data_IF_821067521416
#
_entry.id   IF_821067521416
#
_cell.length_a   1.000
_cell.length_b   1.000
_cell.length_c   1.000
_cell.angle_alpha   90.00
_cell.angle_beta   90.00
_cell.angle_gamma   90.00
#
_symmetry.space_group_name_H-M   'P 1'
#
loop_
_entity.id
_entity.type
_entity.pdbx_description
1 polymer ?
#
# COMPACT_ATOMS: atom_id res chain seq x y z
N UNK A 1 -72.85 40.10 14.31
CA UNK A 1 -71.29 39.80 14.32
C UNK A 1 -70.20 40.44 13.33
N UNK A 2 -69.24 40.88 13.84
CA UNK A 2 -68.51 42.16 12.75
C UNK A 2 -66.75 40.67 13.44
N UNK A 3 -66.92 40.47 11.70
CA UNK A 3 -65.82 39.68 11.42
C UNK A 3 -64.24 40.52 12.06
N UNK A 4 -63.19 39.71 13.39
CA UNK A 4 -62.26 40.13 13.67
C UNK A 4 -61.42 39.76 12.21
N UNK A 5 -60.52 41.03 11.65
CA UNK A 5 -59.75 40.77 11.13
C UNK A 5 -58.69 40.28 11.39
N UNK A 6 -57.73 39.44 10.61
CA UNK A 6 -56.81 38.13 10.78
C UNK A 6 -55.56 39.43 10.51
N UNK A 7 -54.53 40.32 11.43
CA UNK A 7 -53.49 40.79 10.89
C UNK A 7 -52.25 40.06 10.52
N UNK A 8 -51.63 39.31 9.75
CA UNK A 8 -50.43 38.88 9.87
C UNK A 8 -49.34 39.78 9.58
N UNK A 9 -48.33 39.18 10.92
CA UNK A 9 -46.99 40.33 11.37
C UNK A 9 -46.73 40.10 10.04
N UNK A 10 -46.30 41.91 10.08
CA UNK A 10 -45.29 42.76 9.39
C UNK A 10 -43.96 41.91 9.08
N UNK A 11 -43.68 41.99 7.56
CA UNK A 11 -42.09 42.13 7.78
C UNK A 11 -40.96 41.77 8.79
N UNK A 12 -40.40 40.98 8.88
CA UNK A 12 -38.91 41.14 9.92
C UNK A 12 -38.08 42.14 9.86
N UNK A 13 -38.05 43.39 10.75
CA UNK A 13 -37.46 44.44 10.60
C UNK A 13 -35.71 43.84 10.25
N UNK A 14 -35.56 44.93 9.41
CA UNK A 14 -34.09 44.85 8.66
C UNK A 14 -32.93 44.38 9.49
N UNK A 15 -32.77 44.35 10.75
CA UNK A 15 -31.58 44.75 11.69
C UNK A 15 -31.98 42.87 12.01
N UNK A 16 -33.30 42.53 11.78
CA UNK A 16 -33.36 40.86 11.93
C UNK A 16 -33.09 40.17 10.77
N UNK A 17 -33.42 40.10 9.83
CA UNK A 17 -33.28 39.86 8.25
C UNK A 17 -31.41 39.88 8.53
N UNK A 18 -30.55 41.07 8.55
CA UNK A 18 -29.22 41.12 8.85
C UNK A 18 -28.87 40.18 9.75
N UNK A 19 -29.71 39.80 10.71
CA UNK A 19 -28.63 39.17 11.79
C UNK A 19 -28.68 37.99 11.39
N UNK A 20 -30.07 36.96 10.75
CA UNK A 20 -30.51 36.29 10.46
C UNK A 20 -29.44 35.46 9.33
N UNK A 21 -29.34 36.38 8.14
CA UNK A 21 -27.92 36.31 7.23
C UNK A 21 -26.52 35.67 7.90
N UNK A 22 -25.98 36.77 9.08
CA UNK A 22 -25.08 36.45 9.15
C UNK A 22 -24.96 35.14 9.98
N UNK A 23 -26.22 34.80 11.08
CA UNK A 23 -26.15 33.64 11.39
C UNK A 23 -26.02 32.50 10.53
N UNK A 24 -26.73 32.49 9.19
CA UNK A 24 -26.56 31.59 8.27
C UNK A 24 -25.06 31.38 8.01
N UNK A 25 -24.64 32.47 7.42
CA UNK A 25 -23.35 32.44 7.00
C UNK A 25 -22.39 31.92 7.92
N UNK A 26 -22.16 32.23 9.15
CA UNK A 26 -21.28 31.65 10.60
C UNK A 26 -21.78 30.10 10.30
N UNK A 27 -23.32 29.60 10.20
CA UNK A 27 -23.79 27.97 10.02
C UNK A 27 -22.80 27.26 9.21
N UNK A 28 -23.32 28.28 7.73
CA UNK A 28 -22.15 27.49 6.65
C UNK A 28 -20.42 27.43 6.99
N UNK A 29 -20.18 28.73 7.15
CA UNK A 29 -18.65 28.53 7.78
C UNK A 29 -18.13 27.71 8.72
N UNK A 30 -19.41 27.36 9.46
CA UNK A 30 -18.68 25.89 10.60
C UNK A 30 -19.12 24.75 10.28
N UNK A 31 -19.94 24.53 9.06
CA UNK A 31 -20.28 23.33 8.02
C UNK A 31 -19.15 22.82 7.23
N UNK A 32 -18.64 24.01 6.61
CA UNK A 32 -17.86 23.45 5.90
C UNK A 32 -16.27 23.76 6.68
N UNK A 33 -15.54 23.89 7.76
CA UNK A 33 -14.70 23.28 8.75
C UNK A 33 -14.99 22.40 9.02
N UNK A 34 -16.06 21.86 9.97
CA UNK A 34 -16.74 20.80 10.55
C UNK A 34 -16.25 19.74 8.85
N UNK A 35 -16.76 19.53 7.99
CA UNK A 35 -17.05 19.13 6.46
C UNK A 35 -15.14 18.53 5.78
N UNK A 36 -14.38 19.79 6.38
CA UNK A 36 -13.32 19.67 5.61
C UNK A 36 -12.12 19.23 6.50
N UNK A 37 -12.53 19.24 8.19
CA UNK A 37 -11.74 18.27 8.98
C UNK A 37 -12.22 16.88 9.55
N UNK A 38 -13.32 16.19 8.39
CA UNK A 38 -14.18 14.84 8.66
C UNK A 38 -12.55 13.83 7.91
N UNK A 39 -12.28 12.90 8.30
CA UNK A 39 -11.86 11.64 7.69
C UNK A 39 -12.63 11.05 6.79
N UNK A 40 -12.50 11.47 5.03
CA UNK A 40 -13.12 11.07 4.14
C UNK A 40 -11.98 10.34 3.43
N UNK A 41 -12.09 8.46 3.80
CA UNK A 41 -10.62 7.93 3.37
C UNK A 41 -11.40 7.41 1.73
N UNK A 42 -11.11 8.25 1.15
CA UNK A 42 -10.47 7.27 -0.32
C UNK A 42 -10.49 5.67 -0.37
N UNK A 43 -9.67 5.35 0.09
CA UNK A 43 -9.42 3.66 0.75
C UNK A 43 -9.21 3.14 2.19
N UNK A 44 -9.50 2.31 2.51
CA UNK A 44 -8.95 1.17 3.87
C UNK A 44 -8.50 0.10 3.93
N UNK A 45 -7.60 -0.60 5.18
CA UNK A 45 -7.82 -2.12 4.80
C UNK A 45 -7.44 -2.16 5.86
N UNK A 46 -7.59 -3.22 6.80
CA UNK A 46 -6.95 -4.04 7.82
C UNK A 46 -5.75 -4.69 7.71
N UNK A 47 -5.21 -3.96 8.48
CA UNK A 47 -3.45 -4.73 8.51
C UNK A 47 -3.02 -4.51 10.44
N UNK A 48 -3.90 -5.45 11.22
CA UNK A 48 -3.24 -5.50 12.32
C UNK A 48 -1.92 -6.00 12.85
N UNK A 49 -1.55 -4.92 13.36
CA UNK A 49 0.12 -5.42 14.00
C UNK A 49 0.44 -4.27 15.22
N UNK A 50 1.73 -3.89 15.36
CA UNK A 50 1.93 -3.85 16.31
C UNK A 50 3.49 -2.54 16.45
N UNK A 51 3.11 -1.43 17.03
CA UNK A 51 4.36 -0.28 15.78
C UNK A 51 4.54 0.49 17.61
N UNK A 52 5.56 0.73 17.41
CA UNK A 52 6.12 2.07 18.44
C UNK A 52 5.83 3.37 17.70
N UNK A 53 5.23 4.67 18.81
CA UNK A 53 5.37 6.02 18.21
C UNK A 53 7.02 6.65 18.43
N UNK A 54 7.14 7.02 17.07
CA UNK A 54 8.25 7.31 16.37
C UNK A 54 8.81 8.73 17.11
N UNK A 55 7.58 9.80 17.17
CA UNK A 55 7.81 11.03 17.08
C UNK A 55 7.32 11.56 18.10
N UNK A 56 8.46 12.49 19.29
CA UNK A 56 7.38 12.79 20.56
C UNK A 56 6.44 14.04 20.34
N UNK A 57 6.15 14.66 19.08
CA UNK A 57 4.79 15.40 18.53
C UNK A 57 4.01 15.09 17.67
N UNK A 58 4.07 13.53 17.80
CA UNK A 58 2.86 12.87 16.88
C UNK A 58 1.64 13.06 17.23
N UNK A 59 1.23 13.88 16.32
CA UNK A 59 -0.71 14.22 16.40
C UNK A 59 -1.65 13.28 16.18
N UNK A 60 -2.01 13.22 16.82
CA UNK A 60 -3.51 11.48 17.42
C UNK A 60 -4.80 12.63 17.30
N UNK A 61 -5.57 12.07 16.61
CA UNK A 61 -6.75 12.67 17.07
C UNK A 61 -7.79 11.24 17.17
N UNK A 62 -9.20 11.32 18.21
CA UNK A 62 -9.73 10.74 19.01
C UNK A 62 -11.10 10.20 17.77
N UNK A 63 -11.31 10.95 17.23
CA UNK A 63 -12.42 10.65 16.39
C UNK A 63 -12.32 11.11 14.77
N UNK A 64 -13.51 10.43 13.91
CA UNK A 64 -13.21 10.91 12.81
C UNK A 64 -13.09 12.09 12.24
N UNK A 65 -13.01 13.57 13.16
CA UNK A 65 -12.69 14.69 12.96
C UNK A 65 -11.47 15.13 13.44
N UNK A 66 -10.38 15.51 12.35
CA UNK A 66 -9.21 15.28 12.44
C UNK A 66 -8.53 17.40 13.28
N UNK A 67 -9.45 17.48 14.48
CA UNK A 67 -9.62 18.94 15.55
C UNK A 67 -8.53 18.31 16.94
N UNK A 68 -8.27 19.10 16.69
CA UNK A 68 -7.61 19.49 18.75
C UNK A 68 -6.46 17.72 18.91
N UNK A 69 -5.85 17.77 18.02
CA UNK A 69 -5.04 16.63 18.14
C UNK A 69 -4.05 16.34 19.67
N UNK A 70 -4.04 15.41 19.97
CA UNK A 70 -3.14 14.94 20.83
C UNK A 70 -2.05 14.88 21.03
N UNK A 71 -0.89 14.84 21.95
CA UNK A 71 0.42 14.55 21.65
C UNK A 71 0.81 12.82 22.45
N UNK A 72 0.62 11.82 21.68
CA UNK A 72 1.38 10.73 22.08
C UNK A 72 2.67 10.53 22.30
N UNK A 73 3.07 9.58 23.29
CA UNK A 73 4.60 9.68 24.55
C UNK A 73 5.16 8.64 22.91
N UNK A 74 6.45 9.43 22.91
CA UNK A 74 7.56 8.71 21.98
C UNK A 74 7.61 7.34 22.71
N UNK A 75 8.12 6.14 21.85
CA UNK A 75 8.56 4.87 21.68
C UNK A 75 7.38 3.91 23.07
N UNK A 76 6.06 4.58 22.65
CA UNK A 76 4.91 3.88 23.49
C UNK A 76 4.77 3.02 22.32
N UNK A 77 4.38 1.69 22.89
CA UNK A 77 4.07 0.75 22.19
C UNK A 77 2.41 0.68 21.97
N UNK A 78 2.06 0.74 20.72
CA UNK A 78 0.16 0.53 19.93
C UNK A 78 -0.34 -0.36 19.83
N UNK A 79 -1.36 -0.51 19.11
CA UNK A 79 -1.40 -1.86 18.60
C UNK A 79 -2.11 -1.10 17.05
N UNK A 80 -1.80 -0.88 16.21
CA UNK A 80 -2.86 -0.63 14.77
C UNK A 80 -3.63 -1.69 14.80
N UNK A 81 -4.50 -1.06 14.20
CA UNK A 81 -5.93 -1.89 13.62
C UNK A 81 -6.31 -1.65 12.25
N UNK A 82 -6.16 -1.03 11.61
CA UNK A 82 -6.67 -0.09 10.00
C UNK A 82 -5.59 0.52 9.57
N UNK A 83 -5.99 1.20 8.55
CA UNK A 83 -5.02 1.95 7.98
C UNK A 83 -6.29 2.64 6.93
N UNK A 84 -5.85 4.17 7.02
CA UNK A 84 -6.88 5.11 5.84
C UNK A 84 -6.56 6.04 4.84
N UNK A 85 -6.31 5.64 3.58
CA UNK A 85 -6.00 6.96 2.71
C UNK A 85 -6.47 8.19 2.48
N UNK A 86 -6.00 9.17 3.09
CA UNK A 86 -7.36 10.01 3.22
C UNK A 86 -6.86 11.54 2.27
N UNK A 87 -7.40 12.47 2.19
CA UNK A 87 -6.98 14.08 1.90
C UNK A 87 -6.97 14.84 2.94
N UNK A 88 -5.95 14.63 3.47
CA UNK A 88 -6.01 15.89 4.63
C UNK A 88 -4.97 17.23 4.25
N UNK A 89 -5.43 18.09 4.21
CA UNK A 89 -4.72 19.41 3.97
C UNK A 89 -4.38 19.76 2.69
N UNK A 90 -4.67 19.01 1.63
CA UNK A 90 -4.44 19.13 0.58
C UNK A 90 -3.39 17.84 -0.05
N UNK A 91 -2.99 17.19 0.58
CA UNK A 91 -2.12 16.00 0.48
C UNK A 91 -2.91 14.68 1.02
N UNK A 92 -2.33 13.95 0.23
CA UNK A 92 -2.85 12.16 0.51
C UNK A 92 -2.18 11.79 1.61
N UNK A 93 -2.45 11.62 2.96
CA UNK A 93 -2.31 10.86 4.25
C UNK A 93 -2.59 9.45 4.35
N UNK A 94 -1.59 8.92 4.54
CA UNK A 94 -2.35 7.17 5.19
C UNK A 94 -2.03 7.54 6.93
N UNK A 95 -3.33 7.26 7.20
CA UNK A 95 -3.61 7.01 8.77
C UNK A 95 -3.67 5.51 9.18
N UNK A 96 -3.01 5.69 10.11
CA UNK A 96 -2.95 4.76 10.83
C UNK A 96 -4.16 5.14 11.65
N UNK A 97 -5.17 3.57 12.38
CA UNK A 97 -5.96 3.62 13.18
C UNK A 97 -5.35 2.83 14.36
N UNK A 98 -4.94 3.39 15.58
CA UNK A 98 -4.12 2.61 16.77
C UNK A 98 -4.92 2.82 17.77
N UNK A 99 -5.32 2.01 18.79
CA UNK A 99 -5.54 1.32 20.25
C UNK A 99 -4.64 1.61 21.28
N UNK A 100 -5.02 2.70 21.65
CA UNK A 100 -4.58 2.80 23.03
C UNK A 100 -5.27 2.93 24.22
N UNK A 101 -5.06 1.58 25.13
CA UNK A 101 -5.85 1.32 26.46
C UNK A 101 -7.21 0.92 25.33
N UNK A 102 -8.05 2.22 26.20
CA UNK A 102 -9.66 2.08 25.95
C UNK A 102 -10.49 2.64 24.64
N UNK A 103 -9.16 3.78 24.45
CA UNK A 103 -9.04 4.66 22.96
C UNK A 103 -8.84 4.52 21.63
N UNK A 104 -9.12 4.60 20.79
CA UNK A 104 -9.32 4.75 19.57
C UNK A 104 -8.16 5.86 19.02
N UNK A 105 -7.42 5.82 18.52
CA UNK A 105 -6.80 7.34 18.00
C UNK A 105 -6.63 6.90 16.03
N UNK A 106 -6.26 8.43 15.57
CA UNK A 106 -6.33 8.45 14.30
C UNK A 106 -4.60 9.06 14.17
N UNK A 107 -3.52 8.49 13.42
CA UNK A 107 -2.35 9.07 13.42
C UNK A 107 -1.65 8.69 12.11
N UNK A 108 -0.76 9.78 11.63
CA UNK A 108 -0.32 9.75 10.55
C UNK A 108 0.85 8.38 10.69
N UNK A 109 0.79 7.52 9.62
CA UNK A 109 1.60 5.99 9.59
C UNK A 109 2.74 6.52 9.08
N UNK A 110 3.31 7.45 9.00
CA UNK A 110 4.84 7.81 8.62
C UNK A 110 5.52 8.11 10.57
N UNK A 111 4.74 8.24 11.44
CA UNK A 111 5.02 8.65 12.64
C UNK A 111 5.06 6.80 13.09
N UNK A 112 4.56 5.60 12.50
CA UNK A 112 4.99 4.88 13.64
C UNK A 112 5.95 3.87 12.97
N UNK A 113 6.70 3.39 13.78
CA UNK A 113 7.83 2.22 13.54
C UNK A 113 6.67 0.65 13.78
N UNK A 114 6.80 0.17 12.68
CA UNK A 114 6.18 -1.44 12.98
C UNK A 114 7.34 -2.04 13.66
N UNK A 115 6.59 -2.76 14.61
CA UNK A 115 7.20 -3.74 15.56
C UNK A 115 7.18 -5.01 14.32
N UNK A 116 8.94 -5.42 13.91
CA UNK A 116 9.47 -6.45 12.73
C UNK A 116 8.89 -7.69 14.02
N UNK A 117 8.37 -8.85 13.43
CA UNK A 117 8.43 -10.30 14.39
C UNK A 117 9.17 -11.38 13.76
N UNK A 118 9.50 -10.65 12.49
CA UNK A 118 10.18 -11.93 11.85
C UNK A 118 11.35 -11.11 12.28
N UNK A 119 12.49 -12.28 11.86
CA UNK A 119 13.87 -12.01 12.05
C UNK A 119 14.83 -11.44 10.75
N UNK A 120 14.69 -11.12 10.00
CA UNK A 120 14.42 -11.12 8.24
C UNK A 120 14.01 -9.58 8.48
N UNK A 121 13.19 -9.41 8.82
CA UNK A 121 12.43 -8.00 8.64
C UNK A 121 13.30 -7.04 9.30
N UNK A 122 13.23 -7.45 11.02
CA UNK A 122 14.00 -6.99 12.56
C UNK A 122 15.74 -6.36 11.52
N UNK A 123 16.29 -7.41 10.74
CA UNK A 123 17.68 -6.99 10.28
C UNK A 123 17.14 -5.98 9.09
N UNK A 124 16.31 -6.21 8.49
CA UNK A 124 16.09 -5.11 7.37
C UNK A 124 15.64 -3.57 7.98
N UNK A 125 15.01 -3.62 8.90
CA UNK A 125 15.01 -2.45 10.06
C UNK A 125 16.58 -2.37 10.88
N UNK A 126 16.85 -3.03 10.87
CA UNK A 126 18.17 -2.86 11.24
C UNK A 126 19.44 -2.00 10.83
N UNK A 127 19.04 -2.20 9.35
CA UNK A 127 20.02 -1.33 8.09
C UNK A 127 19.23 -0.06 7.74
N UNK A 128 18.01 0.03 8.70
CA UNK A 128 17.77 1.47 8.20
C UNK A 128 16.47 1.28 7.11
N UNK A 129 16.06 0.20 6.82
CA UNK A 129 15.28 -0.06 5.49
C UNK A 129 15.55 0.13 4.17
N UNK A 130 16.96 -0.13 3.92
CA UNK A 130 17.78 0.04 2.69
C UNK A 130 16.53 -0.03 1.37
N UNK A 131 17.00 1.11 0.60
CA UNK A 131 16.63 0.74 -0.82
C UNK A 131 17.59 0.74 -2.04
N UNK A 132 17.14 -0.50 -2.84
CA UNK A 132 18.25 -0.55 -4.24
C UNK A 132 18.03 0.60 -5.28
N UNK A 133 19.06 0.73 -6.22
CA UNK A 133 18.65 1.65 -7.18
C UNK A 133 17.19 1.16 -7.99
N UNK A 134 16.39 2.24 -8.73
CA UNK A 134 15.58 1.90 -9.93
C UNK A 134 16.16 1.91 -10.61
N UNK A 135 16.26 1.39 -12.08
CA UNK A 135 16.77 1.38 -13.40
C UNK A 135 15.28 0.92 -14.51
N UNK A 136 15.21 1.95 -15.13
CA UNK A 136 14.36 1.77 -16.42
C UNK A 136 15.11 1.37 -17.70
N UNK A 137 14.97 0.53 -18.06
CA UNK A 137 15.24 -0.33 -19.21
C UNK A 137 14.30 -1.39 -19.89
N UNK A 138 13.51 -0.35 -20.22
CA UNK A 138 11.92 -1.09 -21.17
C UNK A 138 12.81 -1.57 -22.56
N UNK A 139 12.39 -2.67 -22.44
CA UNK A 139 12.15 -3.36 -23.66
C UNK A 139 11.55 -2.97 -24.77
N UNK A 140 11.42 -2.54 -25.77
CA UNK A 140 10.74 -2.18 -27.08
C UNK A 140 9.46 -3.29 -27.87
N UNK A 141 10.48 -4.34 -27.52
CA UNK A 141 9.55 -5.45 -28.34
C UNK A 141 8.52 -6.33 -27.56
N UNK A 142 8.25 -5.68 -26.31
CA UNK A 142 7.20 -6.42 -25.42
C UNK A 142 5.29 -5.44 -25.55
N UNK A 143 4.91 -6.28 -26.16
CA UNK A 143 3.27 -5.52 -26.14
C UNK A 143 2.65 -4.82 -25.15
N UNK A 144 2.21 -3.60 -25.42
CA UNK A 144 1.41 -2.44 -24.42
C UNK A 144 0.03 -3.20 -24.74
N UNK A 145 -0.49 -4.04 -23.89
CA UNK A 145 -1.60 -4.08 -23.43
C UNK A 145 -2.10 -3.57 -22.08
N UNK A 146 -3.56 -2.70 -22.49
CA UNK A 146 -4.20 -1.90 -20.95
C UNK A 146 -4.56 -3.27 -20.23
N UNK A 147 -4.60 -2.46 -18.74
CA UNK A 147 -5.14 -3.53 -17.92
C UNK A 147 -6.63 -4.19 -18.40
N UNK A 148 -7.42 -4.99 -17.52
CA UNK A 148 -8.95 -5.11 -18.35
C UNK A 148 -9.66 -4.02 -17.43
N UNK A 149 -9.31 -3.88 -16.06
CA UNK A 149 -10.34 -3.16 -15.23
C UNK A 149 -10.68 -2.09 -15.37
N UNK A 150 -11.52 -0.88 -15.44
CA UNK A 150 -11.91 0.05 -15.58
C UNK A 150 -11.10 1.05 -14.14
N UNK A 151 -9.92 2.02 -14.71
CA UNK A 151 -9.98 2.81 -15.75
C UNK A 151 -8.44 2.53 -16.78
N UNK A 152 -8.49 1.04 -17.04
CA UNK A 152 -6.90 0.52 -17.17
C UNK A 152 -5.99 0.83 -16.06
N UNK A 153 -5.97 0.15 -14.85
CA UNK A 153 -5.05 0.60 -14.10
C UNK A 153 -5.02 -1.12 -13.43
N UNK A 154 -3.60 -1.47 -12.56
CA UNK A 154 -3.58 -2.26 -11.75
C UNK A 154 -4.10 -2.76 -10.61
N UNK A 155 -4.73 -3.30 -10.24
CA UNK A 155 -5.42 -4.01 -9.00
C UNK A 155 -4.14 -4.33 -7.90
N UNK A 156 -3.24 -4.71 -7.86
CA UNK A 156 -2.47 -4.98 -7.16
C UNK A 156 -1.10 -5.49 -7.89
N UNK A 157 -0.35 -6.21 -7.23
CA UNK A 157 1.52 -6.76 -7.70
C UNK A 157 1.16 -8.50 -7.09
N UNK A 158 2.02 -9.03 -8.29
CA UNK A 158 2.34 -10.38 -7.87
C UNK A 158 4.22 -10.39 -8.03
N UNK A 159 4.39 -11.30 -6.86
CA UNK A 159 5.93 -11.26 -6.32
C UNK A 159 6.16 -13.15 -7.25
N UNK A 160 7.33 -13.35 -7.97
CA UNK A 160 7.89 -14.04 -8.36
C UNK A 160 9.38 -14.53 -7.82
N UNK A 161 9.67 -15.83 -7.58
CA UNK A 161 11.25 -15.85 -8.40
C UNK A 161 11.50 -16.49 -9.89
N UNK A 162 12.64 -16.49 -9.99
CA UNK A 162 13.19 -16.99 -11.34
C UNK A 162 13.00 -18.27 -11.67
N UNK A 163 12.41 -19.26 -10.45
CA UNK A 163 12.96 -20.73 -10.54
C UNK A 163 14.19 -21.45 -11.27
N UNK A 164 15.07 -20.45 -11.57
CA UNK A 164 16.15 -21.19 -12.01
C UNK A 164 17.45 -20.47 -11.18
N UNK A 165 18.71 -21.22 -10.70
CA UNK A 165 19.88 -20.95 -10.02
C UNK A 165 20.61 -20.03 -10.70
N UNK A 166 21.47 -19.50 -9.84
CA UNK A 166 22.64 -18.98 -10.49
C UNK A 166 22.73 -18.12 -11.72
N UNK A 167 21.45 -17.51 -12.03
CA UNK A 167 21.30 -16.58 -12.39
C UNK A 167 21.57 -14.95 -11.84
N UNK A 168 21.56 -13.89 -13.27
CA UNK A 168 21.34 -12.50 -12.83
C UNK A 168 20.29 -11.80 -13.30
N UNK A 169 20.35 -10.66 -13.02
CA UNK A 169 18.87 -10.35 -13.57
C UNK A 169 19.14 -10.08 -15.51
N UNK A 170 20.61 -9.43 -15.53
CA UNK A 170 21.11 -9.73 -17.18
C UNK A 170 20.75 -10.80 -17.52
N UNK A 171 20.97 -12.04 -17.35
CA UNK A 171 20.60 -13.40 -17.76
C UNK A 171 19.48 -13.54 -18.25
N UNK A 172 18.35 -13.43 -17.10
CA UNK A 172 17.12 -13.71 -17.34
C UNK A 172 16.29 -12.24 -17.96
N UNK A 173 16.69 -10.93 -17.85
CA UNK A 173 16.21 -10.22 -19.00
C UNK A 173 16.73 -10.56 -20.28
N UNK A 174 18.03 -11.14 -20.50
CA UNK A 174 18.13 -11.73 -22.50
C UNK A 174 17.33 -13.35 -22.44
N UNK A 175 16.90 -13.71 -21.61
CA UNK A 175 16.45 -14.65 -21.92
C UNK A 175 15.20 -14.38 -21.86
N UNK A 176 14.08 -13.70 -21.35
CA UNK A 176 12.87 -13.46 -21.26
C UNK A 176 12.89 -12.63 -22.68
N UNK A 177 13.87 -11.72 -23.31
CA UNK A 177 13.22 -10.64 -24.23
C UNK A 177 13.88 -11.69 -25.84
N UNK A 178 14.57 -12.69 -25.37
CA UNK A 178 14.98 -13.72 -26.65
C UNK A 178 13.92 -14.55 -26.85
N UNK A 179 13.14 -14.90 -25.82
CA UNK A 179 11.96 -15.75 -26.08
C UNK A 179 10.68 -15.41 -25.72
N UNK A 180 10.78 -13.85 -25.56
CA UNK A 180 9.26 -13.74 -25.63
C UNK A 180 8.39 -13.53 -27.23
N UNK A 181 9.19 -13.78 -28.37
CA UNK A 181 8.68 -13.81 -29.55
C UNK A 181 7.86 -14.95 -29.60
N UNK A 182 8.28 -16.32 -29.32
CA UNK A 182 8.12 -17.69 -28.99
C UNK A 182 6.69 -17.70 -27.96
N UNK A 183 7.07 -17.23 -26.71
CA UNK A 183 6.24 -17.61 -25.91
C UNK A 183 5.04 -16.70 -25.06
N UNK A 184 5.76 -15.12 -25.38
CA UNK A 184 4.39 -14.10 -25.42
C UNK A 184 4.48 -13.60 -24.27
N UNK A 185 5.90 -14.42 -22.76
CA UNK A 185 5.52 -13.74 -21.93
C UNK A 185 6.95 -12.97 -21.32
N UNK A 186 6.52 -11.93 -20.53
CA UNK A 186 7.30 -11.20 -19.64
C UNK A 186 6.64 -10.80 -18.31
N UNK A 187 7.53 -10.09 -17.48
CA UNK A 187 6.61 -9.37 -16.22
C UNK A 187 7.44 -7.77 -16.66
N UNK A 188 7.33 -6.88 -15.76
CA UNK A 188 7.69 -5.19 -15.03
C UNK A 188 8.57 -5.50 -14.75
N UNK A 189 9.30 -6.20 -13.70
CA UNK A 189 10.65 -5.89 -13.38
C UNK A 189 11.20 -7.27 -12.84
N UNK A 190 12.70 -6.79 -12.77
CA UNK A 190 13.75 -7.87 -12.13
C UNK A 190 14.13 -7.31 -10.84
N UNK A 191 14.34 -8.22 -9.57
CA UNK A 191 14.43 -7.17 -8.11
C UNK A 191 15.72 -8.17 -7.81
N UNK A 192 16.83 -7.80 -7.66
CA UNK A 192 18.09 -8.06 -6.73
C UNK A 192 18.40 -7.41 -5.44
N UNK A 193 19.49 -8.18 -4.93
CA UNK A 193 20.13 -7.44 -3.46
C UNK A 193 20.72 -5.95 -4.14
N UNK A 194 20.63 -5.37 -5.26
CA UNK A 194 21.85 -4.47 -5.27
C UNK A 194 20.86 -3.49 -6.15
N UNK A 195 19.34 -4.15 -7.26
CA UNK A 195 18.75 -2.76 -7.47
C UNK A 195 17.46 -4.02 -8.24
N UNK A 196 16.53 -2.45 -8.86
CA UNK A 196 15.23 -2.59 -9.17
C UNK A 196 15.11 -2.69 -10.63
N UNK A 197 15.07 -3.30 -11.53
CA UNK A 197 15.29 -3.95 -13.08
C UNK A 197 14.01 -3.35 -13.82
N UNK A 198 13.38 -2.00 -14.19
CA UNK A 198 11.98 -1.90 -14.51
C UNK A 198 12.52 -3.08 -16.69
N UNK A 199 11.80 -3.18 -16.88
CA UNK A 199 11.57 -3.83 -17.89
C UNK A 199 10.63 -3.53 -19.00
N UNK A 200 9.54 -3.42 -18.27
CA UNK A 200 8.62 -2.78 -19.53
C UNK A 200 7.65 -1.73 -18.45
N UNK A 201 6.70 -1.22 -19.04
CA UNK A 201 5.33 -0.07 -18.30
C UNK A 201 4.49 -1.00 -17.26
N UNK A 202 4.70 -0.46 -15.98
CA UNK A 202 3.86 -0.63 -15.06
C UNK A 202 2.20 -0.17 -15.57
N UNK A 203 1.87 0.77 -16.50
CA UNK A 203 0.83 1.34 -16.81
C UNK A 203 -0.07 0.06 -17.45
N UNK A 204 0.75 -1.01 -18.15
CA UNK A 204 0.07 -2.21 -18.87
C UNK A 204 0.11 -3.13 -18.61
N UNK A 205 -0.81 -4.17 -18.54
CA UNK A 205 -0.35 -5.90 -18.19
C UNK A 205 0.61 -6.27 -18.81
N UNK A 206 1.19 -7.27 -18.39
CA UNK A 206 2.43 -8.36 -18.34
C UNK A 206 1.64 -9.77 -18.27
N UNK A 207 2.32 -10.95 -18.57
CA UNK A 207 1.69 -12.35 -19.66
C UNK A 207 2.59 -13.41 -18.52
N UNK A 208 3.23 -12.78 -17.48
CA UNK A 208 4.15 -13.83 -16.29
C UNK A 208 3.43 -14.79 -15.06
N UNK A 209 1.75 -14.22 -14.94
CA UNK A 209 1.01 -14.98 -14.04
C UNK A 209 0.24 -16.15 -14.56
N UNK A 210 -0.29 -16.09 -15.41
CA UNK A 210 -1.32 -17.06 -16.15
C UNK A 210 -2.81 -16.03 -16.63
N UNK A 211 -3.40 -16.37 -17.35
CA UNK A 211 -4.49 -15.50 -18.29
C UNK A 211 -5.75 -15.05 -17.59
N UNK A 212 -5.89 -15.21 -16.02
CA UNK A 212 -6.61 -14.72 -14.93
C UNK A 212 -5.78 -13.93 -13.93
N UNK A 213 -4.74 -13.81 -13.93
CA UNK A 213 -3.93 -12.89 -13.26
C UNK A 213 -3.59 -11.59 -14.21
N UNK A 214 -3.29 -12.25 -14.77
CA UNK A 214 -2.20 -11.28 -16.29
C UNK A 214 -3.16 -10.10 -16.43
N UNK A 215 -4.54 -9.93 -16.51
CA UNK A 215 -4.96 -8.75 -17.05
C UNK A 215 -5.19 -7.50 -15.59
N UNK A 216 -4.22 -7.77 -14.81
CA UNK A 216 -4.92 -7.19 -13.35
C UNK A 216 -3.88 -6.61 -12.76
N UNK A 217 -2.75 -7.62 -12.90
CA UNK A 217 -1.56 -7.57 -11.94
C UNK A 217 -0.49 -6.69 -12.17
N UNK A 218 0.36 -5.89 -11.45
CA UNK A 218 1.53 -5.96 -11.58
C UNK A 218 2.61 -7.22 -11.84
N UNK A 219 3.36 -7.30 -11.97
CA UNK A 219 4.53 -8.52 -11.62
C UNK A 219 5.85 -8.25 -12.16
N UNK A 220 6.62 -8.80 -11.06
CA UNK A 220 8.20 -8.74 -10.82
C UNK A 220 8.76 -10.08 -10.42
N UNK A 221 9.49 -10.78 -10.94
CA UNK A 221 10.83 -11.27 -10.37
C UNK A 221 11.55 -11.33 -9.89
N UNK A 222 12.33 -12.17 -9.03
CA UNK A 222 13.53 -12.24 -8.12
C UNK A 222 14.12 -13.18 -8.24
N UNK A 223 15.87 -13.59 -9.35
CA UNK A 223 16.93 -14.26 -8.80
C UNK A 223 17.33 -14.56 -7.58
N UNK A 224 17.89 -15.98 -7.73
CA UNK A 224 17.98 -16.43 -6.17
C UNK A 224 19.27 -15.75 -5.60
N UNK A 225 19.31 -15.27 -4.41
CA UNK A 225 20.55 -14.61 -3.73
C UNK A 225 20.84 -15.93 -2.86
N UNK A 226 21.84 -15.33 -2.84
CA UNK A 226 22.83 -16.86 -2.22
C UNK A 226 23.66 -16.62 -0.82
N UNK A 227 23.44 -15.35 -0.28
CA UNK A 227 23.71 -14.72 1.11
C UNK A 227 22.86 -14.21 1.95
N UNK A 228 22.84 -14.51 3.25
CA UNK A 228 22.23 -13.91 4.62
C UNK A 228 21.80 -12.02 4.13
N UNK A 229 23.03 -11.24 3.56
CA UNK A 229 22.64 -9.70 3.41
C UNK A 229 21.89 -9.66 2.24
N UNK A 230 22.45 -10.17 1.24
CA UNK A 230 21.95 -10.09 -0.43
C UNK A 230 20.19 -10.80 -0.19
N UNK A 231 19.88 -11.65 0.00
CA UNK A 231 18.65 -12.48 0.36
C UNK A 231 17.75 -11.34 0.93
N UNK A 232 18.47 -10.28 2.25
CA UNK A 232 17.61 -9.54 2.88
C UNK A 232 17.48 -8.70 2.54
N UNK A 233 17.97 -7.85 2.21
CA UNK A 233 18.51 -6.93 0.48
C UNK A 233 17.57 -7.05 -0.55
N UNK A 234 17.19 -7.72 -1.00
CA UNK A 234 16.59 -8.59 -1.87
C UNK A 234 14.78 -8.30 -1.60
N UNK A 235 14.96 -8.71 -0.58
CA UNK A 235 13.42 -8.89 0.16
C UNK A 235 13.11 -7.23 0.69
N UNK A 236 14.07 -6.60 1.15
CA UNK A 236 13.39 -4.89 1.16
C UNK A 236 13.48 -4.20 0.07
N UNK A 237 14.21 -4.45 -1.48
CA UNK A 237 13.78 -4.07 -2.30
C UNK A 237 12.72 -4.30 -3.23
N UNK A 238 12.40 -5.96 -3.20
CA UNK A 238 10.66 -6.35 -3.12
C UNK A 238 9.91 -5.76 -2.63
N UNK A 239 9.59 -5.20 -1.25
CA UNK A 239 9.03 -4.21 -0.17
C UNK A 239 8.83 -3.26 -0.58
N UNK A 240 9.82 -2.34 -0.87
CA UNK A 240 9.94 -0.99 -1.32
C UNK A 240 9.34 -0.66 -3.10
N UNK A 241 9.73 -1.60 -4.15
CA UNK A 241 8.91 -1.62 -5.13
C UNK A 241 7.67 -1.85 -4.77
N UNK A 242 7.44 -2.58 -4.13
CA UNK A 242 5.59 -3.40 -4.08
C UNK A 242 4.57 -2.13 -3.19
N UNK A 243 5.25 -1.51 -2.15
CA UNK A 243 4.97 -0.15 -1.61
C UNK A 243 4.84 1.49 -2.53
N UNK A 244 6.04 1.03 -3.27
CA UNK A 244 5.63 1.72 -4.35
C UNK A 244 4.48 2.08 -5.20
N UNK A 245 4.42 0.40 -5.89
CA UNK A 245 3.30 0.52 -6.69
C UNK A 245 2.23 0.56 -6.04
N UNK A 246 1.90 0.02 -5.05
CA UNK A 246 0.64 0.25 -4.38
C UNK A 246 0.04 1.41 -3.90
N UNK A 247 1.31 2.13 -3.58
CA UNK A 247 0.86 3.68 -3.22
C UNK A 247 1.01 4.59 -5.02
N UNK A 248 1.56 4.82 -5.78
CA UNK A 248 1.12 5.45 -7.00
C UNK A 248 -0.24 4.79 -7.43
N UNK A 249 -0.30 3.68 -7.55
CA UNK A 249 -2.01 3.03 -8.08
C UNK A 249 -3.35 3.12 -6.71
N UNK A 250 -3.28 3.96 -5.77
CA UNK A 250 -3.89 4.32 -4.53
C UNK A 250 -4.27 2.79 -4.13
N UNK A 251 -4.24 1.67 -4.33
CA UNK A 251 -4.57 0.70 -3.85
C UNK A 251 -4.54 0.10 -2.43
N UNK A 252 -5.37 -0.48 -1.57
CA UNK A 252 -4.77 -1.01 -0.38
C UNK A 252 -3.74 -1.68 -0.28
N UNK A 253 -2.86 -1.84 1.04
CA UNK A 253 -2.15 -3.12 0.85
C UNK A 253 -2.98 -4.26 1.95
N UNK A 254 -3.23 -5.50 1.04
CA UNK A 254 -4.19 -6.56 1.30
C UNK A 254 -3.30 -8.05 0.58
N UNK A 255 -3.44 -8.54 1.58
CA UNK A 255 -2.99 -9.81 0.77
C UNK A 255 -4.38 -10.81 -0.21
N UNK A 256 -4.14 -10.98 -0.98
CA UNK A 256 -4.84 -11.86 -1.93
C UNK A 256 -5.68 -13.33 -1.33
N UNK A 257 -6.85 -13.24 -1.41
CA UNK A 257 -7.74 -13.97 -0.85
C UNK A 257 -8.29 -15.10 -1.66
N UNK A 258 -8.85 -16.43 -1.42
CA UNK A 258 -10.12 -17.15 -1.79
C UNK A 258 -11.08 -16.31 -2.67
N UNK A 259 -11.52 -15.13 -1.91
CA UNK A 259 -12.92 -14.49 -3.37
C UNK A 259 -12.38 -13.64 -3.97
N UNK A 260 -10.74 -14.14 -4.39
CA UNK A 260 -10.33 -13.20 -5.47
C UNK A 260 -10.11 -11.23 -5.57
N UNK A 261 -9.90 -10.71 -4.46
CA UNK A 261 -9.54 -9.59 -3.57
C UNK A 261 -8.01 -9.60 -2.89
N UNK A 262 -7.58 -8.49 -2.98
CA UNK A 262 -6.03 -8.31 -2.84
C UNK A 262 -5.21 -7.74 -3.72
N UNK A 263 -4.62 -6.88 -2.94
CA UNK A 263 -3.63 -6.31 -3.85
C UNK A 263 -2.17 -6.89 -3.78
N UNK A 264 -1.78 -7.86 -2.79
CA UNK A 264 -0.31 -8.62 -2.77
C UNK A 264 -0.64 -9.52 -2.44
N UNK A 265 -0.08 -10.57 -3.93
CA UNK A 265 -0.20 -11.85 -4.14
C UNK A 265 1.39 -12.54 -4.54
N UNK A 266 1.64 -13.96 -3.96
CA UNK A 266 2.50 -14.85 -4.55
C UNK A 266 2.03 -15.32 -5.82
N UNK A 267 2.63 -15.77 -6.61
CA UNK A 267 2.24 -16.67 -7.88
C UNK A 267 1.49 -17.95 -7.46
N UNK A 268 2.26 -18.50 -6.36
CA UNK A 268 1.31 -19.63 -5.41
C UNK A 268 -0.17 -19.32 -4.95
N UNK A 269 -0.86 -17.70 -4.79
CA UNK A 269 -1.28 -17.59 -4.01
C UNK A 269 -2.50 -17.41 -5.15
N UNK A 270 -2.08 -16.92 -6.78
CA UNK A 270 -2.73 -17.05 -7.86
C UNK A 270 -3.31 -18.28 -8.46
N UNK A 271 -2.48 -19.10 -8.20
CA UNK A 271 -2.24 -20.39 -8.75
C UNK A 271 -3.51 -21.24 -8.19
N UNK A 272 -3.54 -20.67 -6.81
CA UNK A 272 -4.32 -21.28 -5.75
C UNK A 272 -5.99 -21.12 -5.48
N UNK A 273 -6.29 -19.54 -5.84
CA UNK A 273 -7.69 -18.61 -5.46
C UNK A 273 -7.84 -18.41 -6.43
N UNK A 274 -7.11 -17.90 -8.18
CA UNK A 274 -7.38 -17.26 -9.18
C UNK A 274 -7.24 -18.82 -10.26
N UNK A 275 -6.10 -19.78 -10.16
CA UNK A 275 -6.18 -20.85 -11.30
C UNK A 275 -5.75 -20.36 -12.17
N UNK A 276 -5.54 -20.77 -13.71
CA UNK A 276 -5.04 -20.31 -14.81
C UNK A 276 -3.48 -20.88 -15.25
N UNK A 277 -2.80 -21.07 -13.97
CA UNK A 277 -1.33 -21.58 -13.83
C UNK A 277 -1.28 -22.46 -12.30
N UNK A 278 -0.33 -23.20 -12.32
CA UNK A 278 0.03 -24.39 -11.11
C UNK A 278 1.65 -23.94 -10.74
N UNK A 279 2.32 -22.76 -10.92
CA UNK A 279 3.37 -22.34 -10.34
C UNK A 279 3.11 -22.34 -8.67
N UNK A 280 4.16 -22.09 -7.75
CA UNK A 280 4.49 -21.96 -6.64
C UNK A 280 5.22 -21.27 -6.07
N UNK A 281 5.80 -20.18 -6.75
CA UNK A 281 6.87 -19.17 -6.25
C UNK A 281 6.33 -17.93 -5.63
N UNK A 282 7.11 -17.49 -4.47
CA UNK A 282 8.53 -17.64 -4.49
C UNK A 282 8.42 -18.46 -3.25
N UNK A 283 7.61 -18.79 -2.84
CA UNK A 283 7.28 -19.36 -1.66
C UNK A 283 8.45 -20.64 -1.11
N UNK A 284 8.91 -21.69 -2.24
CA UNK A 284 9.98 -22.29 -1.51
C UNK A 284 11.56 -21.62 -2.02
N UNK A 285 11.52 -20.82 -2.36
CA UNK A 285 12.54 -20.17 -2.78
C UNK A 285 12.48 -19.26 -1.25
N UNK A 286 11.65 -18.76 -0.93
CA UNK A 286 11.90 -17.87 0.37
C UNK A 286 12.20 -18.90 1.48
N UNK A 287 10.95 -19.57 1.72
CA UNK A 287 11.00 -20.89 2.73
C UNK A 287 12.71 -21.55 2.47
N UNK A 288 13.68 -22.13 1.95
CA UNK A 288 14.60 -22.71 2.07
C UNK A 288 15.45 -21.49 2.11
N UNK A 289 15.76 -20.23 1.67
CA UNK A 289 16.58 -18.95 2.06
C UNK A 289 16.51 -18.83 3.34
N UNK A 290 15.38 -18.03 3.74
CA UNK A 290 15.02 -17.85 5.36
C UNK A 290 15.65 -18.76 6.08
N UNK A 291 15.74 -20.28 6.12
CA UNK A 291 15.91 -21.43 6.88
C UNK A 291 17.61 -20.99 6.79
N UNK A 292 17.92 -21.60 5.63
CA UNK A 292 19.30 -21.79 5.57
C UNK A 292 20.69 -20.22 6.31
N UNK A 293 19.72 -19.11 6.33
CA UNK A 293 20.42 -17.74 6.14
C UNK A 293 20.11 -17.16 7.41
N UNK A 294 18.77 -17.68 8.17
CA UNK A 294 17.84 -16.87 9.39
C UNK A 294 17.35 -17.85 10.66
N UNK A 295 17.82 -19.05 10.06
CA UNK A 295 17.20 -20.50 11.03
C UNK A 295 15.87 -19.77 11.18
N UNK A 296 14.90 -19.54 10.11
CA UNK A 296 13.57 -18.92 10.29
C UNK A 296 12.65 -19.45 8.65
N UNK A 297 11.39 -18.97 9.08
CA UNK A 297 10.29 -19.06 7.35
C UNK A 297 10.34 -17.56 7.01
N UNK A 298 10.19 -17.64 6.08
CA UNK A 298 9.26 -15.93 5.62
C UNK A 298 8.35 -16.27 4.31
N UNK A 299 6.91 -15.74 4.94
CA UNK A 299 5.74 -15.89 4.33
C UNK A 299 5.55 -14.61 3.59
N UNK A 300 4.11 -14.67 3.01
CA UNK A 300 3.62 -13.30 2.47
C UNK A 300 2.71 -12.48 3.54
N UNK A 301 2.97 -12.92 5.01
CA UNK A 301 2.31 -12.10 5.81
C UNK A 301 3.46 -11.59 6.49
N UNK A 302 5.00 -12.02 6.74
CA UNK A 302 6.37 -11.42 6.54
C UNK A 302 6.38 -10.23 5.82
N UNK A 303 6.54 -10.51 4.32
CA UNK A 303 6.44 -9.58 3.69
C UNK A 303 5.18 -8.81 3.67
N UNK A 304 3.86 -8.76 3.33
CA UNK A 304 3.05 -7.92 3.80
C UNK A 304 3.72 -6.63 4.99
N UNK A 305 3.64 -7.01 6.37
CA UNK A 305 4.83 -6.38 7.35
C UNK A 305 5.47 -5.57 6.72
N UNK A 306 6.45 -6.73 6.49
CA UNK A 306 7.80 -5.25 5.57
C UNK A 306 7.38 -4.35 4.13
N UNK A 307 6.31 -4.71 3.71
CA UNK A 307 5.54 -3.81 2.64
C UNK A 307 4.85 -2.47 3.22
N UNK A 308 4.33 -2.87 4.74
CA UNK A 308 2.99 -1.95 5.22
C UNK A 308 4.57 -0.97 5.82
N UNK A 309 5.86 -1.12 6.46
CA UNK A 309 7.08 -0.36 6.88
C UNK A 309 7.36 0.55 5.71
N UNK A 310 7.64 0.06 4.28
CA UNK A 310 7.81 0.63 3.07
C UNK A 310 7.27 1.76 3.05
N UNK A 311 5.56 1.45 2.86
CA UNK A 311 4.57 2.08 2.57
C UNK A 311 4.27 3.65 3.51
N UNK A 312 4.56 3.17 5.09
CA UNK A 312 4.80 4.31 6.29
C UNK A 312 5.62 5.14 5.58
N UNK A 313 6.85 4.71 5.25
CA UNK A 313 8.24 5.79 4.57
C UNK A 313 8.12 6.34 3.45
N UNK A 314 6.87 6.31 2.69
CA UNK A 314 7.06 7.07 1.06
C UNK A 314 6.09 8.52 1.59
N UNK A 315 6.60 9.23 0.84
CA UNK A 315 5.58 10.52 0.71
C UNK A 315 4.78 10.54 -0.41
#
# INVERSE_FOLDING_TARGET
MIPKKITFPKNLSHKHKTRLKWTLFLIAVLLVFIFSSMLISIKSYDNPETALIKSENSKAYSSNLLLFPKVLTKNKEVIVTSYHLSWYRGQKVLFAKIKDQNHSYLIDSSSLSINQSNPINAYIQSLGYPKGKIETAYVKTFNQIPYLDFPSKPKGIIIHDTGTESTTIDDEVTYMTKNYPKDGVFVHAFIDSQEIRKIAKDNYMAQGAGPKANPHYIQFEMPHEYSPDSFALQLANAAYYSAQMLKKYQLPLELGQENGQGSLWSHEMVSLYLGGTDHVDPSDYWNRSAYSYFNTSYTMTDFLQLVQAYYNQLD
#
